data_IF_120830894958
#
_entry.id   IF_120830894958
#
_cell.length_a   1.000
_cell.length_b   1.000
_cell.length_c   1.000
_cell.angle_alpha   90.00
_cell.angle_beta   90.00
_cell.angle_gamma   90.00
#
_symmetry.space_group_name_H-M   'P 1'
#
loop_
_entity.id
_entity.type
_entity.pdbx_description
1 polymer ?
#
# COMPACT_ATOMS: atom_id res chain seq x y z
N UNK A 1 -21.58 -9.83 9.31
CA UNK A 1 -21.04 -8.89 10.08
C UNK A 1 -20.03 -8.34 9.23
N UNK A 2 -19.29 -7.13 9.62
CA UNK A 2 -18.77 -6.48 9.14
C UNK A 2 -17.01 -6.74 9.82
N UNK A 3 -16.31 -7.20 8.73
CA UNK A 3 -14.42 -7.08 9.35
C UNK A 3 -14.05 -5.91 10.41
N UNK A 4 -13.42 -5.89 11.36
CA UNK A 4 -13.01 -4.91 12.20
C UNK A 4 -11.60 -4.51 11.50
N UNK A 5 -11.26 -3.01 11.72
CA UNK A 5 -10.21 -2.20 11.07
C UNK A 5 -9.70 -1.27 12.61
N UNK A 6 -8.71 -1.62 12.66
CA UNK A 6 -7.60 -1.17 14.08
C UNK A 6 -6.30 -0.50 13.70
N UNK A 7 -6.63 0.77 14.27
CA UNK A 7 -5.26 1.88 14.12
C UNK A 7 -4.28 1.14 14.89
N UNK A 8 -3.23 0.81 15.05
CA UNK A 8 -2.29 0.59 15.96
C UNK A 8 -1.12 1.27 15.36
N UNK A 9 -0.80 2.16 16.63
CA UNK A 9 0.72 3.38 16.78
C UNK A 9 1.56 2.65 17.36
N UNK A 10 2.73 2.98 17.07
CA UNK A 10 3.94 2.68 17.77
C UNK A 10 5.29 3.41 17.47
N UNK A 11 5.47 4.62 17.85
CA UNK A 11 5.95 6.01 17.88
C UNK A 11 5.55 6.30 16.57
N UNK A 12 6.21 6.40 15.57
CA UNK A 12 6.19 7.38 14.22
C UNK A 12 5.70 6.01 13.14
N UNK A 13 5.05 4.63 13.23
CA UNK A 13 4.43 4.24 12.79
C UNK A 13 3.17 3.90 13.08
N UNK A 14 2.22 3.51 12.27
CA UNK A 14 1.08 3.65 12.28
C UNK A 14 0.22 2.00 11.17
N UNK A 15 -0.24 1.07 12.28
CA UNK A 15 -0.60 0.10 11.19
C UNK A 15 -2.05 0.01 11.17
N UNK A 16 -2.54 -0.31 10.03
CA UNK A 16 -3.40 -0.39 9.76
C UNK A 16 -4.39 -2.05 9.85
N UNK A 17 -4.92 -2.20 10.98
CA UNK A 17 -4.30 -4.11 10.79
C UNK A 17 -6.22 -4.69 10.23
N UNK A 18 -6.01 -5.60 9.61
CA UNK A 18 -7.59 -6.26 9.39
C UNK A 18 -7.75 -7.20 10.49
N UNK A 19 -8.55 -7.12 11.90
CA UNK A 19 -8.77 -8.28 12.80
C UNK A 19 -10.18 -9.17 12.27
N UNK A 20 -10.08 -10.40 11.43
CA UNK A 20 -10.85 -11.42 11.00
C UNK A 20 -11.58 -11.78 12.71
N UNK A 21 -12.26 -11.86 12.43
CA UNK A 21 -13.65 -12.66 13.52
C UNK A 21 -13.75 -14.22 13.55
N UNK A 22 -13.40 -15.36 14.01
CA UNK A 22 -13.42 -16.60 14.18
C UNK A 22 -13.15 -17.14 13.19
N UNK A 23 -11.96 -16.91 12.43
CA UNK A 23 -11.56 -18.11 11.42
C UNK A 23 -11.89 -17.42 10.72
N UNK A 24 -12.63 -16.02 9.99
CA UNK A 24 -13.21 -16.20 8.41
C UNK A 24 -11.98 -14.84 8.14
N UNK A 25 -12.21 -14.68 6.94
CA UNK A 25 -11.45 -13.97 6.01
C UNK A 25 -11.82 -12.32 6.35
N UNK A 26 -10.79 -11.83 6.03
CA UNK A 26 -11.54 -10.26 6.11
C UNK A 26 -12.01 -9.93 4.57
N UNK A 27 -13.06 -9.57 5.11
CA UNK A 27 -13.63 -9.10 3.26
C UNK A 27 -14.66 -7.15 3.60
N UNK A 28 -14.52 -7.42 2.48
CA UNK A 28 -14.77 -5.72 2.31
C UNK A 28 -16.51 -5.50 2.12
N UNK A 29 -16.93 -4.31 3.21
CA UNK A 29 -18.51 -4.53 2.89
C UNK A 29 -19.07 -2.69 2.94
N UNK A 30 -19.62 -1.93 2.82
CA UNK A 30 -20.01 -0.88 3.48
C UNK A 30 -19.40 -0.35 4.89
N UNK A 31 -20.11 -1.09 5.83
CA UNK A 31 -19.11 -1.20 7.06
C UNK A 31 -18.00 -0.61 7.48
N UNK A 32 -17.18 -1.64 6.66
CA UNK A 32 -15.50 -2.25 6.91
C UNK A 32 -14.78 -1.04 5.83
N UNK A 33 -15.53 -0.14 4.86
CA UNK A 33 -14.93 0.66 4.04
C UNK A 33 -14.96 2.31 4.73
N UNK A 34 -16.06 2.11 5.73
CA UNK A 34 -16.57 3.31 6.42
C UNK A 34 -15.26 3.23 7.68
N UNK A 35 -14.81 1.96 8.26
CA UNK A 35 -13.98 2.12 9.30
C UNK A 35 -13.01 2.14 8.84
N UNK A 36 -12.11 1.96 7.11
CA UNK A 36 -11.21 2.32 7.01
C UNK A 36 -10.97 3.72 6.66
N UNK A 37 -12.37 3.92 6.29
CA UNK A 37 -11.49 5.72 5.82
C UNK A 37 -11.87 6.58 7.33
N UNK A 38 -12.45 6.07 8.09
CA UNK A 38 -11.97 6.45 9.85
C UNK A 38 -10.67 6.37 10.58
N UNK A 39 -10.10 5.48 9.94
CA UNK A 39 -8.72 5.04 10.41
C UNK A 39 -7.68 6.30 9.23
N UNK A 40 -7.97 6.02 8.41
CA UNK A 40 -7.12 7.29 7.45
C UNK A 40 -7.42 7.99 7.80
N UNK A 41 -8.35 9.04 8.18
CA UNK A 41 -8.69 10.03 8.95
C UNK A 41 -7.98 10.16 10.02
N UNK A 42 -8.08 9.70 11.02
CA UNK A 42 -7.36 9.75 12.14
C UNK A 42 -5.27 9.65 11.95
N UNK A 43 -5.32 9.06 10.73
CA UNK A 43 -4.09 9.34 10.39
C UNK A 43 -3.43 10.59 10.01
N UNK A 44 -4.24 10.88 9.17
CA UNK A 44 -3.99 12.33 8.37
C UNK A 44 -4.37 13.11 9.50
N UNK A 45 -5.14 13.15 10.24
CA UNK A 45 -5.20 14.11 11.74
C UNK A 45 -4.05 13.89 12.93
N UNK A 46 -3.06 13.16 12.18
CA UNK A 46 -1.86 13.24 13.11
C UNK A 46 -0.70 13.20 12.79
N UNK A 47 -0.35 14.00 11.95
CA UNK A 47 -0.05 14.61 10.73
C UNK A 47 1.68 14.21 11.09
N UNK A 48 2.49 15.10 11.26
CA UNK A 48 3.99 14.87 11.05
C UNK A 48 3.71 13.55 12.63
N UNK A 49 3.70 13.20 13.31
CA UNK A 49 3.89 11.93 14.02
C UNK A 49 3.84 10.55 13.80
N UNK A 50 3.23 10.73 12.60
CA UNK A 50 3.14 9.53 11.62
C UNK A 50 4.33 9.75 10.84
N UNK A 51 4.77 8.54 9.90
CA UNK A 51 6.03 8.67 9.27
C UNK A 51 5.55 7.63 7.87
N UNK A 52 5.18 6.93 8.68
CA UNK A 52 4.67 5.39 7.41
C UNK A 52 3.62 4.79 8.14
N UNK A 53 2.50 3.95 7.83
CA UNK A 53 1.59 3.29 6.95
C UNK A 53 1.92 1.67 6.69
N UNK A 54 2.03 0.70 7.49
CA UNK A 54 1.80 -0.47 7.02
C UNK A 54 0.64 -1.46 6.90
N UNK A 55 0.09 -1.94 6.21
CA UNK A 55 -1.33 -2.52 5.67
C UNK A 55 -1.09 -3.61 5.89
N UNK A 56 -2.01 -4.71 6.51
CA UNK A 56 -1.57 -5.97 7.06
C UNK A 56 -2.93 -6.40 7.87
N UNK A 57 -2.86 -8.01 8.46
CA UNK A 57 -4.30 -8.52 8.49
C UNK A 57 -3.52 -9.11 9.68
N UNK A 58 -4.36 -9.58 11.00
CA UNK A 58 -4.01 -10.34 12.06
C UNK A 58 -3.70 -12.01 11.86
N UNK A 59 -4.52 -11.73 10.41
CA UNK A 59 -4.41 -13.32 10.50
C UNK A 59 -3.57 -13.55 9.58
N UNK A 60 -2.97 -15.13 10.21
CA UNK A 60 -1.31 -15.27 9.10
C UNK A 60 -2.08 -16.20 7.54
N UNK A 61 -3.17 -16.49 7.54
CA UNK A 61 -3.89 -17.11 6.51
C UNK A 61 -4.67 -16.09 5.50
N UNK A 62 -4.64 -15.39 6.14
CA UNK A 62 -5.50 -14.17 5.54
C UNK A 62 -5.27 -12.57 5.50
N UNK A 63 -4.88 -11.72 4.28
CA UNK A 63 -4.89 -10.67 4.34
C UNK A 63 -6.18 -10.43 4.13
N UNK A 64 -7.05 -10.41 3.19
CA UNK A 64 -8.15 -9.81 2.42
C UNK A 64 -8.66 -10.42 1.47
N UNK A 65 -9.64 -11.22 1.16
CA UNK A 65 -10.49 -11.87 0.03
C UNK A 65 -11.44 -11.08 -0.98
N UNK A 66 -11.82 -9.65 -0.38
CA UNK A 66 -12.26 -8.95 -1.16
C UNK A 66 -13.35 -8.89 -0.66
N UNK A 67 -14.39 -8.33 -1.62
CA UNK A 67 -16.04 -7.90 -0.95
C UNK A 67 -16.39 -9.25 -0.49
N UNK A 68 -17.51 -8.26 0.67
CA UNK A 68 -18.17 -9.54 0.95
C UNK A 68 -19.27 -10.06 -0.26
N UNK A 69 -19.05 -11.66 -0.27
CA UNK A 69 -20.17 -11.66 -1.57
C UNK A 69 -21.69 -11.76 -0.98
N UNK A 70 -22.18 -12.10 0.72
CA UNK A 70 -23.27 -11.80 1.09
C UNK A 70 -23.80 -10.61 0.69
N UNK A 71 -22.99 -9.24 0.87
CA UNK A 71 -23.16 -7.92 0.31
C UNK A 71 -23.43 -7.69 -1.27
N UNK A 72 -22.87 -8.02 -1.90
CA UNK A 72 -22.57 -8.62 -3.41
C UNK A 72 -24.08 -8.79 -3.88
N UNK A 73 -24.74 -9.67 -3.38
CA UNK A 73 -26.17 -10.41 -4.03
C UNK A 73 -27.29 -9.33 -3.75
N UNK A 74 -27.45 -8.59 -2.91
CA UNK A 74 -27.91 -7.34 -2.46
C UNK A 74 -27.72 -5.98 -3.78
N UNK A 75 -26.81 -6.31 -4.93
CA UNK A 75 -26.71 -5.33 -5.44
C UNK A 75 -27.11 -5.50 -6.62
N UNK A 76 -27.49 -4.26 -7.24
CA UNK A 76 -28.33 -4.48 -8.52
C UNK A 76 -27.27 -2.78 -9.57
N UNK A 77 -27.82 -3.19 -10.77
CA UNK A 77 -27.31 -1.82 -12.13
C UNK A 77 -28.02 -0.20 -11.27
N UNK A 78 -28.82 -0.02 -9.52
CA UNK A 78 -29.02 1.16 -9.57
C UNK A 78 -27.98 1.44 -8.46
N UNK A 79 -27.53 0.48 -7.29
CA UNK A 79 -26.59 0.41 -6.17
C UNK A 79 -25.70 0.21 -6.90
N UNK A 80 -24.53 -0.64 -7.36
CA UNK A 80 -23.69 -0.88 -7.65
C UNK A 80 -22.29 -0.09 -7.83
N UNK A 81 -23.01 1.18 -8.98
CA UNK A 81 -22.27 2.52 -8.59
C UNK A 81 -21.79 3.02 -7.89
N UNK A 82 -22.57 3.42 -6.74
CA UNK A 82 -22.86 3.76 -5.06
C UNK A 82 -21.62 3.18 -4.67
N UNK A 83 -21.62 1.78 -4.24
CA UNK A 83 -20.66 0.91 -3.75
C UNK A 83 -19.11 0.92 -4.93
N UNK A 84 -19.09 0.87 -6.14
CA UNK A 84 -17.42 1.15 -6.73
C UNK A 84 -17.30 2.14 -6.08
N UNK A 85 -18.02 3.27 -6.55
CA UNK A 85 -17.68 4.79 -5.93
C UNK A 85 -16.92 5.33 -4.29
N UNK A 86 -17.74 4.81 -3.87
CA UNK A 86 -17.02 4.34 -1.92
C UNK A 86 -15.90 3.68 -2.03
N UNK A 87 -16.00 2.32 -2.71
CA UNK A 87 -14.27 1.87 -2.49
C UNK A 87 -13.02 2.58 -3.03
N UNK A 88 -13.63 3.05 -4.37
CA UNK A 88 -12.64 3.79 -5.02
C UNK A 88 -12.70 4.91 -4.13
N UNK A 89 -12.97 5.43 -3.21
CA UNK A 89 -12.85 7.17 -2.44
C UNK A 89 -12.02 6.71 -1.51
N UNK A 90 -12.21 5.41 -0.67
CA UNK A 90 -11.28 4.90 0.32
C UNK A 90 -9.82 4.67 -0.31
N UNK A 91 -9.72 3.93 -0.98
CA UNK A 91 -8.53 3.11 -1.63
C UNK A 91 -7.74 4.54 -2.43
N UNK A 92 -8.24 5.41 -2.54
CA UNK A 92 -7.47 6.31 -3.47
C UNK A 92 -7.14 7.25 -2.21
N UNK A 93 -7.81 7.78 -1.21
CA UNK A 93 -7.12 8.35 -0.18
C UNK A 93 -5.90 8.21 0.36
N UNK A 94 -6.21 6.78 0.89
CA UNK A 94 -5.00 5.26 0.94
C UNK A 94 -4.01 5.75 0.39
N UNK A 95 -4.13 5.61 -0.85
CA UNK A 95 -2.78 5.88 -1.90
C UNK A 95 -1.96 7.14 -1.81
N UNK A 96 -3.33 8.13 -1.82
CA UNK A 96 -2.98 9.56 -1.74
C UNK A 96 -2.20 9.37 -0.35
N UNK A 97 -2.55 9.17 0.48
CA UNK A 97 -1.38 9.51 1.81
C UNK A 97 -0.69 9.98 1.68
N UNK A 98 0.11 11.47 2.33
CA UNK A 98 1.28 12.44 1.90
C UNK A 98 2.59 11.44 2.46
N UNK A 99 2.41 9.96 2.76
CA UNK A 99 3.72 9.20 3.61
C UNK A 99 4.03 7.63 3.19
N UNK A 100 4.93 7.33 3.18
CA UNK A 100 4.86 5.93 2.75
C UNK A 100 3.67 4.81 3.31
N UNK A 101 3.32 3.54 2.21
CA UNK A 101 2.70 3.04 2.87
C UNK A 101 3.33 1.67 2.30
N UNK A 102 2.87 0.67 3.22
CA UNK A 102 3.70 -0.82 2.76
C UNK A 102 2.56 -1.70 3.02
N UNK A 103 2.12 -2.69 2.34
CA UNK A 103 1.26 -3.67 2.18
C UNK A 103 1.71 -4.70 2.69
N UNK A 104 2.19 -5.36 3.87
CA UNK A 104 2.39 -6.75 4.67
C UNK A 104 1.38 -7.82 3.97
N UNK A 105 1.80 -8.40 3.40
CA UNK A 105 0.78 -9.29 2.76
C UNK A 105 1.06 -10.81 3.28
N UNK A 106 0.49 -11.43 4.50
CA UNK A 106 0.44 -12.83 4.68
C UNK A 106 -0.62 -13.68 4.02
N UNK A 107 -0.85 -14.96 3.77
CA UNK A 107 -1.95 -15.59 3.25
C UNK A 107 -2.83 -14.75 1.94
N UNK A 108 -3.82 -15.39 2.09
CA UNK A 108 -4.77 -14.92 0.62
C UNK A 108 -5.11 -13.59 1.02
N UNK A 109 -4.86 -12.85 -0.34
CA UNK A 109 -4.99 -11.12 -0.69
C UNK A 109 -6.18 -11.46 -2.37
N UNK A 110 -7.48 -11.60 -2.59
CA UNK A 110 -7.45 -11.50 -3.20
C UNK A 110 -8.76 -10.82 -3.90
N UNK A 111 -9.27 -10.54 -5.05
CA UNK A 111 -9.87 -9.52 -5.51
C UNK A 111 -9.72 -7.99 -5.29
N UNK A 112 -10.83 -7.59 -4.24
CA UNK A 112 -10.47 -6.20 -3.50
C UNK A 112 -9.82 -6.09 -2.45
N UNK A 113 -9.33 -7.37 -2.25
CA UNK A 113 -8.01 -7.69 -1.28
C UNK A 113 -6.69 -7.21 -1.59
N UNK A 114 -6.59 -7.62 -3.32
CA UNK A 114 -5.38 -7.54 -4.17
C UNK A 114 -5.27 -6.12 -4.56
N UNK A 115 -6.26 -5.69 -4.50
CA UNK A 115 -7.03 -4.47 -5.00
C UNK A 115 -6.39 -2.96 -3.87
N UNK A 116 -6.74 -3.40 -3.17
CA UNK A 116 -6.10 -2.75 -1.47
C UNK A 116 -4.75 -3.19 -1.60
N UNK A 117 -4.34 -4.08 -1.36
CA UNK A 117 -2.41 -4.40 -1.22
C UNK A 117 -1.86 -3.30 -2.45
N UNK A 118 -2.21 -3.37 -3.34
CA UNK A 118 -1.87 -2.66 -4.82
C UNK A 118 -2.21 -0.88 -4.62
N UNK A 119 -2.90 -0.23 -3.67
CA UNK A 119 -3.01 1.14 -3.14
C UNK A 119 -1.62 1.47 -1.96
N UNK A 120 -0.74 0.72 -1.57
CA UNK A 120 0.08 0.69 -1.56
C UNK A 120 1.42 0.81 -1.93
N UNK A 121 2.73 1.60 -1.68
CA UNK A 121 3.60 2.08 -2.23
C UNK A 121 4.93 0.75 -2.45
N UNK A 122 4.83 0.18 -1.65
CA UNK A 122 5.32 -1.23 -1.46
C UNK A 122 4.57 -2.52 -1.23
N UNK A 123 4.89 -3.83 -1.43
CA UNK A 123 3.83 -4.86 -1.21
C UNK A 123 5.17 -5.82 -1.05
N UNK A 124 4.77 -6.24 0.85
CA UNK A 124 6.61 -7.44 0.71
C UNK A 124 5.40 -8.42 1.37
N UNK A 125 5.49 -9.34 0.58
CA UNK A 125 4.76 -10.80 0.84
C UNK A 125 5.90 -12.06 1.81
N UNK A 126 5.03 -12.86 2.07
CA UNK A 126 5.56 -14.13 2.90
C UNK A 126 5.57 -15.11 1.48
N UNK A 127 6.03 -15.98 1.10
CA UNK A 127 6.42 -16.97 0.51
C UNK A 127 4.43 -17.56 0.24
N UNK A 128 4.33 -17.80 1.57
CA UNK A 128 3.09 -18.67 1.43
C UNK A 128 1.79 -17.48 1.07
N UNK A 129 2.25 -16.70 0.81
CA UNK A 129 0.77 -15.17 -0.05
C UNK A 129 0.50 -16.01 -0.89
N UNK A 130 -1.12 -15.98 -1.55
CA UNK A 130 -1.24 -16.32 -2.41
C UNK A 130 -2.19 -15.09 -2.91
N UNK A 131 -2.34 -14.75 -4.59
CA UNK A 131 -2.68 -12.89 -4.94
C UNK A 131 -3.39 -13.46 -6.18
N UNK A 132 -4.55 -12.94 -6.26
CA UNK A 132 -5.59 -12.91 -7.23
C UNK A 132 -5.86 -11.85 -7.78
N UNK A 133 -6.86 -11.52 -8.93
CA UNK A 133 -7.93 -11.08 -9.11
C UNK A 133 -8.69 -12.20 -9.87
N UNK A 134 -9.93 -12.44 -9.01
CA UNK A 134 -10.76 -13.80 -9.06
C UNK A 134 -11.84 -12.97 -9.35
N UNK A 135 -12.39 -11.87 -9.70
CA UNK A 135 -13.73 -11.27 -9.88
C UNK A 135 -14.22 -12.17 -11.55
N UNK A 136 -13.62 -12.08 -12.08
CA UNK A 136 -14.23 -12.72 -13.77
C UNK A 136 -15.10 -14.18 -13.14
N UNK A 137 -14.24 -14.94 -12.49
CA UNK A 137 -15.09 -16.27 -11.79
C UNK A 137 -16.64 -16.04 -11.64
N UNK A 138 -17.04 -14.80 -10.97
CA UNK A 138 -18.10 -14.57 -10.30
C UNK A 138 -18.65 -13.42 -11.51
N UNK A 139 -18.50 -13.01 -12.72
CA UNK A 139 -19.05 -12.30 -13.54
C UNK A 139 -18.65 -11.01 -13.42
N UNK A 140 -18.03 -10.26 -12.03
CA UNK A 140 -17.96 -9.15 -12.07
C UNK A 140 -16.79 -8.63 -12.88
N UNK A 141 -16.40 -7.04 -12.72
CA UNK A 141 -14.71 -6.61 -13.11
C UNK A 141 -14.49 -6.45 -11.66
N UNK A 142 -13.05 -5.81 -11.71
CA UNK A 142 -12.54 -5.36 -10.93
C UNK A 142 -13.46 -3.86 -10.33
N UNK A 143 -13.45 -3.41 -9.47
CA UNK A 143 -14.35 -2.29 -8.85
C UNK A 143 -13.40 -1.19 -8.20
N UNK A 144 -12.18 -1.82 -7.41
CA UNK A 144 -11.35 -0.51 -7.16
C UNK A 144 -10.19 -0.22 -7.36
N UNK A 145 -9.83 -0.51 -8.33
CA UNK A 145 -8.87 0.44 -9.08
C UNK A 145 -7.71 -0.81 -9.83
N UNK A 146 -8.04 -2.15 -9.57
CA UNK A 146 -7.46 -3.51 -10.45
C UNK A 146 -7.06 -2.83 -11.96
N UNK A 147 -8.15 -2.82 -12.80
CA UNK A 147 -7.82 -2.35 -14.25
C UNK A 147 -6.46 -1.29 -14.17
N UNK A 148 -6.39 -0.77 -13.70
CA UNK A 148 -5.05 -0.04 -13.94
C UNK A 148 -4.21 0.14 -13.11
N UNK A 149 -4.24 -0.18 -11.33
CA UNK A 149 -3.15 -0.87 -10.45
C UNK A 149 -2.56 -2.00 -11.08
N UNK A 150 -3.21 -3.18 -11.65
CA UNK A 150 -2.37 -4.05 -11.84
C UNK A 150 -1.95 -4.03 -13.21
N UNK A 151 -1.99 -3.70 -14.86
CA UNK A 151 -1.59 -3.17 -15.48
C UNK A 151 -0.09 -2.37 -15.31
N UNK A 152 -0.18 -1.67 -14.63
CA UNK A 152 1.26 -0.37 -13.51
C UNK A 152 2.12 -1.66 -13.26
N UNK A 153 1.96 -2.78 -12.52
CA UNK A 153 2.69 -3.52 -11.96
C UNK A 153 3.38 -4.76 -12.79
N UNK A 154 2.34 -5.43 -13.31
CA UNK A 154 2.91 -6.48 -14.32
C UNK A 154 2.87 -6.41 -15.55
N UNK A 155 2.00 -5.16 -16.07
CA UNK A 155 2.78 -5.03 -17.50
C UNK A 155 1.03 -5.65 -18.25
N UNK A 156 -0.02 -5.29 -18.95
CA UNK A 156 -1.03 -5.33 -19.46
C UNK A 156 -1.02 -6.66 -19.98
N UNK A 157 -0.45 -7.63 -20.52
CA UNK A 157 -0.62 -8.71 -21.09
C UNK A 157 -0.59 -9.80 -19.70
N UNK A 158 -0.05 -9.03 -18.60
CA UNK A 158 -0.20 -10.66 -17.73
C UNK A 158 -1.36 -10.03 -16.87
N UNK A 159 -1.63 -9.08 -16.37
CA UNK A 159 -2.96 -8.30 -16.23
C UNK A 159 -4.13 -9.02 -16.92
N UNK A 160 -3.74 -9.12 -18.07
CA UNK A 160 -5.17 -9.71 -18.72
C UNK A 160 -5.28 -11.01 -18.55
N UNK A 161 -4.24 -11.71 -18.64
CA UNK A 161 -4.13 -13.04 -18.41
C UNK A 161 -4.68 -13.67 -16.68
N UNK A 162 -4.11 -12.98 -15.71
CA UNK A 162 -4.50 -13.08 -14.56
C UNK A 162 -5.78 -12.79 -14.11
N UNK A 163 -6.41 -11.86 -14.71
CA UNK A 163 -7.80 -11.17 -14.57
C UNK A 163 -9.01 -12.03 -15.44
N UNK A 164 -8.48 -12.42 -16.94
CA UNK A 164 -9.27 -13.36 -17.26
C UNK A 164 -9.31 -15.20 -16.66
N UNK A 165 -8.42 -15.47 -16.37
CA UNK A 165 -8.27 -16.65 -15.88
C UNK A 165 -9.01 -16.88 -14.30
N UNK A 166 -8.56 -15.83 -13.60
CA UNK A 166 -8.82 -15.60 -12.21
C UNK A 166 -8.32 -16.72 -11.59
N UNK A 167 -6.81 -17.29 -11.94
CA UNK A 167 -6.06 -17.86 -11.19
C UNK A 167 -5.25 -17.10 -10.36
N UNK A 168 -5.04 -17.99 -9.47
CA UNK A 168 -4.22 -17.67 -8.03
C UNK A 168 -2.47 -17.90 -8.05
N UNK A 169 -1.74 -16.74 -8.06
CA UNK A 169 -0.94 -16.87 -8.01
C UNK A 169 0.17 -16.71 -6.21
N UNK A 170 1.42 -17.68 -6.31
CA UNK A 170 2.21 -17.67 -4.79
C UNK A 170 3.09 -16.41 -5.40
N UNK A 171 3.22 -16.14 -3.66
CA UNK A 171 4.26 -14.70 -3.58
C UNK A 171 5.31 -14.63 -4.88
N UNK A 172 6.32 -15.84 -4.89
CA UNK A 172 7.37 -15.94 -5.60
C UNK A 172 7.15 -15.92 -6.96
N UNK A 173 5.91 -16.48 -7.95
CA UNK A 173 5.58 -15.91 -9.18
C UNK A 173 5.15 -14.64 -8.99
N UNK A 174 4.44 -14.11 -8.02
CA UNK A 174 3.98 -12.74 -8.07
C UNK A 174 5.50 -11.46 -7.86
N UNK A 175 6.02 -11.80 -7.68
CA UNK A 175 7.21 -10.96 -7.37
C UNK A 175 8.29 -11.25 -8.36
N UNK A 176 8.21 -12.44 -9.24
CA UNK A 176 9.06 -12.63 -10.92
C UNK A 176 8.27 -11.30 -11.51
N UNK A 177 6.91 -11.27 -11.98
CA UNK A 177 6.08 -10.32 -12.67
C UNK A 177 5.97 -9.00 -11.82
N UNK A 178 6.69 -8.94 -10.74
CA UNK A 178 6.17 -7.51 -10.33
C UNK A 178 5.65 -7.04 -9.44
N UNK A 179 4.28 -8.02 -9.30
CA UNK A 179 3.25 -7.87 -8.74
C UNK A 179 3.58 -7.64 -6.77
N UNK A 180 4.47 -8.23 -7.07
CA UNK A 180 5.02 -8.22 -5.53
C UNK A 180 6.28 -7.56 -5.32
N UNK A 181 6.66 -6.39 -4.23
CA UNK A 181 8.07 -5.97 -4.56
C UNK A 181 9.37 -6.90 -3.52
N UNK A 182 8.80 -7.79 -2.95
CA UNK A 182 9.31 -8.53 -2.05
C UNK A 182 8.48 -9.01 -1.65
N UNK A 183 9.31 -10.87 -1.80
CA UNK A 183 8.71 -12.48 -1.89
C UNK A 183 9.74 -12.89 -0.72
N UNK A 184 9.45 -13.30 0.77
CA UNK A 184 10.26 -13.11 1.91
C UNK A 184 10.14 -14.89 2.82
N UNK A 185 10.38 -15.21 2.96
CA UNK A 185 10.05 -16.49 4.28
C UNK A 185 9.76 -15.89 4.83
N UNK A 186 8.75 -16.66 6.08
CA UNK A 186 7.87 -16.38 6.92
C UNK A 186 8.38 -15.62 8.00
N UNK A 187 9.73 -16.64 8.91
CA UNK A 187 10.49 -16.46 9.57
C UNK A 187 11.06 -15.08 9.49
N UNK A 188 11.41 -14.41 8.43
CA UNK A 188 12.15 -13.10 8.51
C UNK A 188 11.90 -12.14 8.26
N UNK A 189 10.62 -12.34 8.01
CA UNK A 189 9.49 -11.25 7.56
C UNK A 189 8.99 -9.96 8.69
N UNK A 190 9.10 -10.22 9.89
CA UNK A 190 8.87 -9.77 10.87
C UNK A 190 10.26 -8.86 11.11
N UNK A 191 11.20 -9.08 10.94
CA UNK A 191 12.48 -8.42 11.16
C UNK A 191 13.01 -7.95 9.82
N UNK A 192 12.77 -7.91 8.17
CA UNK A 192 12.95 -7.29 7.29
C UNK A 192 11.51 -6.33 7.58
N UNK A 193 10.27 -6.11 7.96
CA UNK A 193 9.29 -5.25 8.03
C UNK A 193 10.20 -3.92 8.71
N UNK A 194 10.33 -4.45 10.14
CA UNK A 194 10.86 -3.87 11.38
C UNK A 194 12.10 -2.72 10.84
N UNK A 195 12.65 -3.52 9.71
CA UNK A 195 14.29 -2.84 9.06
C UNK A 195 13.65 -1.54 8.14
N UNK A 196 12.57 -2.10 7.27
CA UNK A 196 12.24 -1.11 6.29
C UNK A 196 11.23 -0.13 7.03
N UNK A 197 10.88 -0.29 8.25
CA UNK A 197 10.27 1.11 9.03
C UNK A 197 11.48 1.44 9.43
N UNK A 198 12.58 1.42 10.24
CA UNK A 198 13.67 1.45 10.94
C UNK A 198 14.32 2.57 9.69
N UNK A 199 14.44 2.07 8.64
CA UNK A 199 15.75 3.22 7.31
C UNK A 199 14.21 3.75 6.91
N UNK A 200 12.87 3.79 6.66
CA UNK A 200 11.86 4.92 5.97
C UNK A 200 12.59 5.79 7.60
N UNK A 201 11.63 5.51 8.53
CA UNK A 201 12.01 6.71 9.80
C UNK A 201 12.94 7.43 10.07
N UNK A 202 14.48 6.71 9.71
CA UNK A 202 15.61 7.71 9.38
C UNK A 202 15.59 8.62 8.18
N UNK A 203 14.58 8.47 6.95
CA UNK A 203 15.00 9.27 6.04
C UNK A 203 14.43 10.50 6.53
N UNK A 204 14.06 11.12 5.16
CA UNK A 204 13.75 12.67 5.13
C UNK A 204 12.10 12.70 4.75
N UNK A 205 10.58 12.85 6.13
CA UNK A 205 9.72 12.60 5.57
C UNK A 205 8.93 13.74 4.18
N UNK A 206 9.77 14.92 4.19
CA UNK A 206 9.46 15.74 2.75
C UNK A 206 10.21 15.23 1.74
N UNK A 207 11.28 14.45 1.47
CA UNK A 207 11.77 13.98 0.20
C UNK A 207 10.70 12.51 0.07
N UNK A 208 10.88 12.14 0.75
CA UNK A 208 9.53 11.04 1.06
C UNK A 208 8.26 11.62 0.22
N UNK A 209 7.71 12.47 0.58
CA UNK A 209 6.26 13.10 0.33
C UNK A 209 6.44 13.24 -1.06
N UNK A 210 7.51 14.41 -1.43
CA UNK A 210 7.45 14.83 -2.28
C UNK A 210 7.59 13.82 -3.45
N UNK A 211 8.68 12.82 -3.37
CA UNK A 211 9.20 11.91 -4.39
C UNK A 211 7.89 11.14 -4.35
N UNK A 212 6.74 10.77 -3.36
CA UNK A 212 5.47 9.97 -3.95
C UNK A 212 4.04 10.67 -4.77
N UNK A 213 4.94 11.72 -4.58
CA UNK A 213 3.79 13.12 -5.34
C UNK A 213 3.99 12.99 -6.88
N UNK A 214 5.59 13.23 -6.71
CA UNK A 214 5.98 12.83 -8.45
C UNK A 214 5.79 11.63 -9.08
N UNK A 215 5.54 10.33 -8.51
CA UNK A 215 5.50 9.51 -9.33
C UNK A 215 4.54 8.60 -9.07
N UNK A 216 3.23 8.98 -7.82
CA UNK A 216 1.68 8.86 -8.25
C UNK A 216 0.72 9.58 -9.11
N UNK A 217 0.77 10.99 -8.87
CA UNK A 217 0.25 12.13 -9.78
C UNK A 217 0.58 12.26 -11.18
N UNK A 218 1.56 11.31 -11.49
CA UNK A 218 1.86 11.15 -13.53
C UNK A 218 0.76 11.18 -13.97
N UNK A 219 0.02 11.93 -14.89
CA UNK A 219 -0.71 12.13 -16.25
C UNK A 219 0.91 12.13 -16.69
N UNK A 220 0.69 11.81 -18.49
CA UNK A 220 1.22 11.69 -19.35
C UNK A 220 2.00 12.83 -19.58
N UNK A 221 2.64 13.63 -18.81
CA UNK A 221 3.01 14.83 -18.46
C UNK A 221 4.27 14.77 -19.87
N UNK A 222 4.91 16.12 -20.71
CA UNK A 222 5.76 16.46 -21.24
C UNK A 222 7.21 16.34 -20.45
N UNK A 223 8.09 16.00 -20.87
CA UNK A 223 9.63 16.29 -20.34
C UNK A 223 9.61 17.22 -19.27
N UNK A 224 9.10 18.55 -20.11
CA UNK A 224 9.41 20.23 -19.16
C UNK A 224 8.71 19.96 -17.83
N UNK A 225 7.22 19.47 -18.32
CA UNK A 225 6.24 19.36 -17.18
C UNK A 225 7.14 18.83 -15.89
N UNK A 226 7.11 17.58 -16.10
CA UNK A 226 8.27 16.30 -15.52
C UNK A 226 9.29 17.54 -14.59
N UNK A 227 10.42 17.98 -15.11
CA UNK A 227 11.40 18.74 -15.17
C UNK A 227 11.25 19.51 -13.73
N UNK A 228 9.93 20.59 -14.66
CA UNK A 228 9.58 21.95 -13.36
C UNK A 228 8.75 21.26 -12.39
N UNK A 229 8.08 20.04 -12.41
CA UNK A 229 7.81 19.51 -10.97
C UNK A 229 8.85 19.07 -9.97
N UNK A 230 10.23 18.45 -10.52
CA UNK A 230 11.01 17.71 -10.06
C UNK A 230 11.81 19.41 -9.07
N UNK A 231 12.11 20.12 -10.12
CA UNK A 231 12.44 21.72 -9.66
C UNK A 231 11.88 21.94 -8.34
N UNK A 232 10.29 21.98 -8.52
CA UNK A 232 9.31 22.67 -7.18
C UNK A 232 9.48 21.64 -5.80
N UNK A 233 9.66 20.16 -6.23
CA UNK A 233 9.76 19.58 -4.98
C UNK A 233 11.47 19.87 -4.36
N UNK A 234 12.31 19.41 -5.06
CA UNK A 234 13.42 19.88 -5.29
C UNK A 234 13.97 21.56 -3.81
N UNK A 235 13.21 22.46 -4.80
CA UNK A 235 12.75 23.88 -3.65
C UNK A 235 12.30 23.62 -2.70
N UNK A 236 10.91 22.42 -2.22
CA UNK A 236 10.47 22.28 -0.91
C UNK A 236 11.52 21.72 0.38
N UNK A 237 12.18 20.47 -0.41
CA UNK A 237 13.45 20.15 0.12
C UNK A 237 14.24 20.80 0.46
N UNK A 238 14.88 22.23 -0.12
CA UNK A 238 16.08 22.57 0.32
C UNK A 238 15.23 23.38 1.35
N UNK A 239 14.09 24.16 1.41
CA UNK A 239 13.23 25.17 2.48
C UNK A 239 13.27 24.58 3.65
N UNK A 240 13.14 23.20 3.55
CA UNK A 240 12.30 22.31 5.02
C UNK A 240 14.30 22.39 6.05
N UNK A 241 14.14 22.73 6.92
CA UNK A 241 14.77 22.82 8.44
C UNK A 241 15.49 21.06 8.52
N UNK A 242 14.83 19.96 8.35
CA UNK A 242 14.99 19.12 7.92
C UNK A 242 16.50 18.67 6.68
N UNK A 243 16.08 18.76 6.04
CA UNK A 243 16.93 19.08 4.93
C UNK A 243 18.50 19.77 5.20
N UNK A 244 18.20 20.86 5.75
CA UNK A 244 19.31 22.06 5.79
C UNK A 244 20.21 20.96 7.08
N UNK A 245 19.47 19.98 7.89
CA UNK A 245 20.28 20.13 8.87
C UNK A 245 20.92 18.54 9.04
N UNK A 246 20.51 17.59 8.13
CA UNK A 246 20.99 16.19 7.05
C UNK A 246 22.09 16.63 6.42
N UNK A 247 21.90 17.62 6.09
CA UNK A 247 23.26 17.94 5.04
C UNK A 247 24.38 18.55 6.13
N UNK A 248 24.41 19.26 6.67
CA UNK A 248 24.90 19.62 7.90
C UNK A 248 25.79 18.32 8.56
N UNK A 249 25.07 17.76 9.32
CA UNK A 249 25.52 16.64 9.86
C UNK A 249 26.58 15.57 8.85
N UNK A 250 25.79 15.46 7.53
CA UNK A 250 26.70 14.65 6.89
C UNK A 250 28.26 15.25 6.17
N UNK A 251 28.15 16.57 6.39
CA UNK A 251 29.56 17.38 6.21
C UNK A 251 29.94 17.27 6.87
N UNK A 252 29.51 17.10 8.36
CA UNK A 252 30.52 16.66 9.97
C UNK A 252 30.83 15.61 9.76
N UNK A 253 30.42 14.45 10.26
CA UNK A 253 30.56 13.04 9.75
C UNK A 253 31.74 13.00 8.68
N UNK A 254 31.83 13.04 7.81
CA UNK A 254 33.24 13.09 6.60
C UNK A 254 34.38 14.06 7.52
N UNK A 255 34.28 14.82 7.92
CA UNK A 255 35.37 15.61 8.40
C UNK A 255 35.81 14.70 9.51
N UNK A 256 35.33 14.08 10.46
CA UNK A 256 35.84 13.12 11.17
C UNK A 256 36.65 12.32 10.88
N UNK A 257 37.88 11.93 11.19
CA UNK A 257 38.97 11.26 10.91
C UNK A 257 38.17 9.54 10.77
N UNK A 258 38.65 8.94 9.90
CA UNK A 258 37.89 7.36 10.07
C UNK A 258 38.60 6.56 10.99
N UNK A 259 38.02 5.73 12.10
CA UNK A 259 38.58 5.50 13.76
C UNK A 259 39.44 3.97 12.79
N UNK A 260 40.98 4.45 13.37
CA UNK A 260 41.53 2.91 13.12
C UNK A 260 40.93 1.57 12.94
N UNK A 261 40.40 0.60 11.91
CA UNK A 261 39.96 -0.65 12.31
C UNK A 261 41.07 -1.32 13.05
N UNK A 262 40.54 -2.12 14.37
CA UNK A 262 41.22 -2.59 15.40
C UNK A 262 41.00 -4.13 15.16
#
# INVERSE_FOLDING_TARGET
MSTEIELRRQGPLAELVFVPREGRPPTLNHDTLDRFDQQIAAIEQAGDAIRLVVLRSASPKFFCVGADLTALQFLNPETIGAWIEHGHAVFDRLARLPLPVIARVEGYALGGGLELAMTADVIVASEQAQLGQTEARLGFITGWGGAWRLPRRVGTSRAKELFFTGRIVLAAEAATMGLVDLCLPREVLDAHCAKMVEDICAGSAIAMREFKRLVSDAPPLTFEAKANAEVRASIECVRSADTQQRVRDFLERKKKPAKPER
#
